data_IF_756117132618
#
_entry.id   IF_756117132618
#
_cell.length_a   1.000
_cell.length_b   1.000
_cell.length_c   1.000
_cell.angle_alpha   90.00
_cell.angle_beta   90.00
_cell.angle_gamma   90.00
#
_symmetry.space_group_name_H-M   'P 1'
#
loop_
_entity.id
_entity.type
_entity.pdbx_description
1 polymer ?
#
# COMPACT_ATOMS: atom_id res chain seq x y z
N UNK A 1 2.78 14.71 19.70
CA UNK A 1 3.43 14.14 18.88
C UNK A 1 5.11 14.63 18.93
N UNK A 2 6.02 14.15 18.82
CA UNK A 2 7.04 13.93 18.82
C UNK A 2 7.76 13.63 17.56
N UNK A 3 7.73 14.80 16.92
CA UNK A 3 8.32 14.88 15.20
C UNK A 3 10.03 15.43 15.40
N UNK A 4 10.66 14.48 14.85
CA UNK A 4 12.03 15.39 15.21
C UNK A 4 12.37 16.32 14.42
N UNK A 5 12.59 18.00 15.24
CA UNK A 5 13.06 19.39 14.25
C UNK A 5 14.35 18.99 13.36
N UNK A 6 15.30 17.71 13.90
CA UNK A 6 16.13 17.33 13.19
C UNK A 6 16.31 17.31 11.24
N UNK A 7 14.85 17.04 11.19
CA UNK A 7 14.58 16.86 9.62
C UNK A 7 15.04 15.06 9.20
N UNK A 8 15.74 14.30 10.25
CA UNK A 8 16.18 13.08 9.87
C UNK A 8 15.15 12.18 8.92
N UNK A 9 15.57 12.00 7.87
CA UNK A 9 14.44 11.01 7.40
C UNK A 9 14.52 9.61 7.51
N UNK A 10 15.42 9.16 8.00
CA UNK A 10 15.36 8.13 8.52
C UNK A 10 14.83 7.80 10.28
N UNK A 11 15.18 8.88 11.12
CA UNK A 11 14.23 8.69 11.89
C UNK A 11 12.54 8.59 11.96
N UNK A 12 12.05 9.55 11.18
CA UNK A 12 10.83 9.61 10.67
C UNK A 12 9.95 8.75 9.99
N UNK A 13 10.57 8.22 8.96
CA UNK A 13 10.41 6.78 8.48
C UNK A 13 10.45 5.31 9.86
N UNK A 14 11.44 5.67 10.52
CA UNK A 14 11.11 4.83 12.07
C UNK A 14 9.96 5.08 12.67
N UNK A 15 9.65 6.34 12.92
CA UNK A 15 8.20 7.14 13.67
C UNK A 15 7.34 6.49 13.03
N UNK A 16 6.95 6.73 11.54
CA UNK A 16 5.95 6.15 10.59
C UNK A 16 5.66 4.61 11.10
N UNK A 17 6.66 3.61 10.24
CA UNK A 17 6.79 2.41 10.46
C UNK A 17 6.75 1.95 12.22
N UNK A 18 7.22 2.74 13.04
CA UNK A 18 6.20 1.96 14.22
C UNK A 18 5.01 2.37 14.29
N UNK A 19 4.28 3.39 14.24
CA UNK A 19 3.26 3.52 14.07
C UNK A 19 2.54 3.13 13.35
N UNK A 20 2.59 2.61 12.12
CA UNK A 20 1.97 1.66 11.64
C UNK A 20 2.50 -0.55 11.51
N UNK A 21 2.99 -0.15 12.75
CA UNK A 21 3.52 -1.65 12.97
C UNK A 21 2.36 -2.82 13.67
N UNK A 22 1.62 -2.51 14.66
CA UNK A 22 -0.01 -2.64 14.90
C UNK A 22 -1.09 -1.59 15.47
N UNK A 23 -1.22 -1.08 14.45
CA UNK A 23 -3.10 -0.68 14.77
C UNK A 23 -3.96 -1.97 14.59
N UNK A 24 -4.51 -2.64 15.98
CA UNK A 24 -5.60 -2.83 15.62
C UNK A 24 -6.79 -1.94 15.72
N UNK A 25 -6.80 -0.87 15.32
CA UNK A 25 -7.94 -0.04 15.20
C UNK A 25 -7.18 1.54 14.31
N UNK A 26 -8.38 1.28 12.94
CA UNK A 26 -8.49 2.46 12.49
C UNK A 26 -8.06 3.94 12.29
N UNK A 27 -8.22 4.16 13.95
CA UNK A 27 -8.29 5.67 14.21
C UNK A 27 -6.91 5.98 14.30
N UNK A 28 -5.97 5.22 14.62
CA UNK A 28 -4.30 6.02 14.36
C UNK A 28 -4.42 6.37 13.22
N UNK A 29 -4.42 5.16 11.71
CA UNK A 29 -4.22 5.77 10.76
C UNK A 29 -4.93 7.10 9.89
N UNK A 30 -6.33 6.83 10.29
CA UNK A 30 -7.03 8.04 10.43
C UNK A 30 -6.70 9.39 11.08
N UNK A 31 -6.22 9.23 11.88
CA UNK A 31 -5.34 10.51 13.00
C UNK A 31 -4.18 11.28 12.21
N UNK A 32 -3.43 9.67 12.43
CA UNK A 32 -2.26 10.40 11.03
C UNK A 32 -2.63 10.96 9.85
N UNK A 33 -3.63 10.19 9.14
CA UNK A 33 -4.00 10.82 7.65
C UNK A 33 -4.30 12.61 8.01
N UNK A 34 -5.16 12.78 8.87
CA UNK A 34 -5.26 13.97 9.22
C UNK A 34 -4.59 15.02 9.64
N UNK A 35 -3.38 14.72 10.66
CA UNK A 35 -2.59 15.14 10.65
C UNK A 35 -1.56 15.77 9.74
N UNK A 36 -1.10 14.56 8.67
CA UNK A 36 -0.15 14.51 7.63
C UNK A 36 -0.89 15.63 6.10
N UNK A 37 -2.20 15.37 5.98
CA UNK A 37 -2.90 15.66 4.77
C UNK A 37 -3.84 16.87 5.20
N UNK A 38 -4.31 16.59 6.16
CA UNK A 38 -5.30 17.81 6.24
C UNK A 38 -5.48 19.24 7.04
N UNK A 39 -4.02 18.96 8.17
CA UNK A 39 -3.28 19.91 8.52
C UNK A 39 -2.74 21.22 7.83
N UNK A 40 -3.37 22.20 7.73
CA UNK A 40 -2.95 23.75 6.99
C UNK A 40 -1.95 24.09 7.57
N UNK A 41 -0.86 23.82 8.83
CA UNK A 41 0.18 24.48 9.40
C UNK A 41 1.56 23.86 9.37
N UNK A 42 1.27 23.21 7.82
CA UNK A 42 2.67 23.20 7.04
C UNK A 42 3.56 22.58 8.28
N UNK A 43 3.62 21.53 8.65
CA UNK A 43 3.95 21.11 9.88
C UNK A 43 4.88 19.50 9.45
N UNK A 44 4.74 19.48 8.08
CA UNK A 44 5.25 17.54 7.18
C UNK A 44 5.31 18.40 6.11
N UNK A 45 6.72 17.95 5.57
CA UNK A 45 6.81 18.56 4.24
C UNK A 45 6.09 17.24 3.28
N UNK A 46 6.38 17.55 1.70
CA UNK A 46 5.75 16.63 0.95
C UNK A 46 6.32 15.26 0.97
N UNK A 47 7.54 15.08 1.42
CA UNK A 47 8.10 13.95 1.45
C UNK A 47 7.80 13.34 3.10
N UNK A 48 7.64 13.87 3.77
CA UNK A 48 6.92 13.16 4.99
C UNK A 48 5.24 12.40 4.44
N UNK A 49 4.87 13.43 3.75
CA UNK A 49 3.83 13.05 3.12
C UNK A 49 3.74 11.73 2.79
N UNK A 50 4.62 11.42 1.68
CA UNK A 50 4.82 10.57 0.78
C UNK A 50 5.52 9.12 1.61
N UNK A 51 6.29 9.14 2.43
CA UNK A 51 6.67 8.48 3.10
C UNK A 51 5.46 7.90 4.07
N UNK A 52 4.95 8.66 5.18
CA UNK A 52 3.53 7.85 5.36
C UNK A 52 2.64 7.28 4.80
N UNK A 53 2.54 7.63 3.70
CA UNK A 53 1.43 6.52 2.69
C UNK A 53 2.52 5.88 1.91
N UNK A 54 3.15 5.72 1.56
CA UNK A 54 3.88 4.77 1.47
C UNK A 54 4.20 3.26 2.69
N UNK A 55 4.71 4.03 3.72
CA UNK A 55 4.32 2.98 4.90
C UNK A 55 2.27 2.36 5.44
N UNK A 56 1.75 3.48 5.25
CA UNK A 56 0.46 3.07 5.67
C UNK A 56 0.08 1.68 4.31
N UNK A 57 0.06 1.87 2.68
CA UNK A 57 -0.09 1.19 2.24
C UNK A 57 0.73 -0.02 2.43
N UNK A 58 1.61 -0.49 2.81
CA UNK A 58 2.19 -1.84 3.42
C UNK A 58 1.68 -2.80 4.07
N UNK A 59 0.46 -1.65 4.84
CA UNK A 59 -0.13 -2.35 5.93
C UNK A 59 -2.02 -3.11 5.52
N UNK A 60 -2.33 -4.12 5.46
CA UNK A 60 -3.79 -3.79 4.93
C UNK A 60 -4.58 -3.35 5.23
N UNK A 61 -5.04 -3.15 6.56
CA UNK A 61 -5.95 -2.26 7.35
C UNK A 61 -5.41 -0.36 7.13
N UNK A 62 -4.06 -0.32 6.94
CA UNK A 62 -3.41 0.70 6.29
C UNK A 62 -4.06 0.97 5.18
N UNK A 63 -3.96 0.28 4.14
CA UNK A 63 -4.53 0.99 3.26
C UNK A 63 -5.87 0.70 2.45
N UNK A 64 -6.89 0.00 3.29
CA UNK A 64 -7.92 0.05 3.77
C UNK A 64 -8.58 1.33 3.85
N UNK A 65 -8.08 1.53 5.57
CA UNK A 65 -7.92 2.97 5.85
C UNK A 65 -8.05 4.20 4.83
N UNK A 66 -6.91 3.91 4.05
CA UNK A 66 -6.18 5.10 3.05
C UNK A 66 -7.31 5.41 1.90
N UNK A 67 -7.93 4.22 1.31
CA UNK A 67 -8.98 4.29 0.47
C UNK A 67 -10.09 4.94 1.23
N UNK A 68 -10.71 4.89 2.49
CA UNK A 68 -12.01 5.01 2.85
C UNK A 68 -11.98 6.59 3.25
N UNK A 69 -10.50 6.85 3.37
CA UNK A 69 -10.11 8.54 4.06
C UNK A 69 -10.26 9.17 2.80
N UNK A 70 -9.42 8.33 1.42
CA UNK A 70 -9.61 9.62 0.35
C UNK A 70 -11.07 9.44 0.20
N UNK A 71 -12.18 8.43 -0.63
CA UNK A 71 -13.30 8.67 -0.35
C UNK A 71 -14.12 9.07 -0.02
N UNK A 72 -13.84 9.57 1.66
CA UNK A 72 -14.68 10.66 2.81
C UNK A 72 -14.21 12.29 2.77
N UNK A 73 -12.82 11.86 1.80
CA UNK A 73 -12.24 13.98 1.68
C UNK A 73 -12.12 14.02 0.57
N UNK A 74 -12.58 13.42 -0.40
CA UNK A 74 -11.99 13.66 -1.69
C UNK A 74 -11.84 14.78 -2.13
N UNK A 75 -13.10 16.03 -2.07
CA UNK A 75 -13.27 16.66 -2.89
C UNK A 75 -11.92 17.94 -2.19
N UNK A 76 -11.64 17.94 -1.13
CA UNK A 76 -10.74 18.63 -0.33
C UNK A 76 -9.35 18.26 -0.92
N UNK A 77 -9.15 16.74 -0.83
CA UNK A 77 -7.81 16.22 -0.90
C UNK A 77 -7.66 16.54 -2.41
N UNK A 78 -8.53 16.68 -3.58
CA UNK A 78 -8.08 16.70 -4.90
C UNK A 78 -7.61 18.24 -4.95
N UNK A 79 -7.99 18.84 -4.53
CA UNK A 79 -7.59 20.71 -4.53
C UNK A 79 -6.75 21.63 -3.67
N UNK A 80 -6.11 20.70 -2.56
CA UNK A 80 -5.57 21.19 -1.72
C UNK A 80 -3.98 19.82 -1.37
N UNK A 81 -4.01 19.18 -1.81
CA UNK A 81 -2.80 18.17 -2.02
C UNK A 81 -1.84 19.04 -3.16
N UNK A 82 -0.63 19.21 -2.63
CA UNK A 82 0.68 19.21 -3.70
C UNK A 82 0.06 18.11 -4.79
N UNK A 83 0.14 18.27 -6.21
CA UNK A 83 -0.10 17.29 -7.11
C UNK A 83 0.85 15.67 -7.25
N UNK A 84 1.97 16.03 -6.92
CA UNK A 84 2.90 14.94 -6.18
C UNK A 84 2.22 14.05 -5.35
N UNK A 85 1.47 14.78 -4.16
CA UNK A 85 1.34 14.05 -3.03
C UNK A 85 -0.15 13.38 -3.32
N UNK A 86 -1.00 14.23 -4.13
CA UNK A 86 -2.21 13.86 -4.74
C UNK A 86 -2.34 12.68 -5.53
N UNK A 87 -1.23 12.40 -6.46
CA UNK A 87 -0.82 11.66 -7.61
C UNK A 87 -0.68 10.47 -6.80
N UNK A 88 0.17 10.40 -6.38
CA UNK A 88 0.63 9.36 -4.90
C UNK A 88 -0.12 8.76 -4.17
N UNK A 89 -0.45 9.40 -3.61
CA UNK A 89 -2.04 8.85 -2.76
C UNK A 89 -3.47 8.20 -3.46
N UNK A 90 -3.41 8.66 -5.22
CA UNK A 90 -4.54 8.36 -5.38
C UNK A 90 -4.10 6.33 -5.92
N UNK A 91 -2.71 6.74 -6.58
CA UNK A 91 -2.01 5.60 -7.04
C UNK A 91 -1.85 4.57 -5.72
N UNK A 92 -1.51 5.01 -4.81
CA UNK A 92 -1.31 3.81 -3.75
C UNK A 92 -2.25 3.41 -2.99
N UNK A 93 -3.67 4.31 -3.22
CA UNK A 93 -5.22 3.59 -2.58
C UNK A 93 -5.85 2.83 -3.80
N UNK A 94 -5.52 2.83 -4.85
CA UNK A 94 -6.32 2.13 -5.94
C UNK A 94 -5.65 0.93 -5.91
N UNK A 95 -4.25 0.22 -5.94
CA UNK A 95 -3.23 -0.41 -6.05
C UNK A 95 -3.34 -1.77 -5.62
N UNK A 96 -3.45 -1.51 -4.58
CA UNK A 96 -3.47 -3.02 -3.41
C UNK A 96 -4.52 -3.90 -2.87
N UNK A 97 -5.63 -3.92 -4.11
CA UNK A 97 -6.97 -4.94 -3.91
C UNK A 97 -6.50 -6.28 -4.49
N UNK A 98 -7.00 -7.57 -3.42
CA UNK A 98 -6.54 -9.13 -3.82
C UNK A 98 -7.80 -9.47 -4.03
N UNK A 99 -9.17 -8.75 -4.24
CA UNK A 99 -10.34 -9.23 -3.66
C UNK A 99 -11.32 -8.83 -4.83
N UNK A 100 -12.20 -9.84 -5.52
CA UNK A 100 -13.27 -9.13 -6.04
C UNK A 100 -14.16 -8.21 -5.65
N UNK A 101 -14.48 -8.05 -4.59
CA UNK A 101 -15.11 -7.73 -3.82
C UNK A 101 -14.31 -5.75 -3.27
N UNK A 102 -13.04 -5.83 -3.66
CA UNK A 102 -12.32 -4.78 -3.38
C UNK A 102 -11.92 -3.92 -4.57
N UNK A 103 -11.94 -4.70 -5.73
CA UNK A 103 -12.04 -4.53 -6.95
C UNK A 103 -13.42 -3.68 -7.51
N UNK A 104 -14.32 -4.26 -6.95
CA UNK A 104 -15.49 -3.61 -7.49
C UNK A 104 -15.58 -2.42 -7.13
N UNK A 105 -15.26 -2.44 -5.56
CA UNK A 105 -15.74 -0.80 -4.43
C UNK A 105 -14.46 -0.01 -5.32
N UNK A 106 -13.63 -0.07 -5.81
CA UNK A 106 -12.36 0.49 -5.89
C UNK A 106 -13.22 1.47 -7.54
N UNK A 107 -13.78 0.12 -8.69
CA UNK A 107 -14.14 0.89 -9.70
C UNK A 107 -15.35 1.31 -9.67
N UNK A 108 -16.05 1.01 -9.00
CA UNK A 108 -17.92 1.93 -9.00
C UNK A 108 -17.31 3.54 -8.20
N UNK A 109 -16.60 3.40 -7.43
CA UNK A 109 -16.02 4.85 -6.56
C UNK A 109 -15.21 5.70 -7.77
N UNK A 110 -14.35 4.96 -8.68
CA UNK A 110 -13.83 5.83 -9.85
C UNK A 110 -14.79 6.23 -10.73
N UNK A 111 -15.85 5.10 -11.24
CA UNK A 111 -16.92 5.42 -12.07
C UNK A 111 -17.80 6.49 -11.66
N UNK A 112 -18.40 6.59 -10.77
CA UNK A 112 -19.39 7.61 -10.03
C UNK A 112 -18.44 8.63 -9.55
N UNK A 113 -17.29 8.88 -9.74
CA UNK A 113 -16.41 10.69 -9.65
C UNK A 113 -15.65 10.94 -10.34
N UNK A 114 -15.62 9.35 -11.63
CA UNK A 114 -14.64 10.24 -12.72
C UNK A 114 -14.38 11.54 -13.16
N UNK A 115 -15.73 12.42 -13.21
CA UNK A 115 -15.15 14.02 -13.46
C UNK A 115 -13.99 15.04 -12.44
N UNK A 116 -14.02 14.12 -11.68
CA UNK A 116 -12.87 15.00 -10.75
C UNK A 116 -11.34 14.28 -10.44
N UNK A 117 -11.58 13.15 -11.12
CA UNK A 117 -10.61 12.93 -11.24
C UNK A 117 -9.20 12.90 -12.75
N UNK A 118 -9.90 13.68 -13.57
CA UNK A 118 -9.18 14.55 -14.83
C UNK A 118 -7.74 14.20 -14.64
N UNK A 119 -7.29 15.06 -13.58
CA UNK A 119 -5.59 14.98 -13.41
C UNK A 119 -4.78 13.48 -13.12
N UNK A 120 -6.00 12.50 -12.78
CA UNK A 120 -5.01 11.14 -12.17
C UNK A 120 -5.75 10.49 -13.01
N UNK A 121 -5.93 10.25 -14.13
CA UNK A 121 -7.57 9.06 -14.59
C UNK A 121 -6.61 8.06 -15.17
N UNK A 122 -5.57 8.47 -16.36
CA UNK A 122 -4.61 7.39 -16.09
C UNK A 122 -3.80 6.75 -14.79
N UNK A 123 -3.33 7.34 -14.03
CA UNK A 123 -3.17 6.82 -12.95
C UNK A 123 -4.13 5.46 -12.14
N UNK A 124 -5.37 6.10 -12.27
CA UNK A 124 -6.78 4.97 -11.82
C UNK A 124 -6.80 3.94 -12.38
N UNK A 125 -6.73 4.15 -13.77
CA UNK A 125 -6.68 3.28 -15.03
C UNK A 125 -5.54 1.95 -15.10
N UNK A 126 -4.39 2.48 -14.78
CA UNK A 126 -3.26 1.53 -14.57
C UNK A 126 -3.04 0.71 -12.91
N UNK A 127 -4.01 1.38 -12.24
CA UNK A 127 -3.89 0.87 -10.99
C UNK A 127 -4.85 -0.23 -10.69
N UNK A 128 -6.36 0.03 -11.58
CA UNK A 128 -7.50 -0.93 -11.60
C UNK A 128 -6.57 -2.49 -12.26
N UNK A 129 -6.34 -1.49 -13.39
CA UNK A 129 -5.81 -2.97 -14.26
C UNK A 129 -4.50 -3.94 -13.82
N UNK A 130 -3.61 -3.09 -13.01
CA UNK A 130 -2.92 -4.05 -11.82
C UNK A 130 -3.67 -5.13 -10.75
N UNK A 131 -4.31 -4.47 -10.11
CA UNK A 131 -5.55 -4.80 -9.38
C UNK A 131 -5.94 -5.99 -9.84
N UNK A 132 -7.16 -5.71 -11.28
CA UNK A 132 -7.43 -6.82 -12.02
C UNK A 132 -6.57 -7.80 -12.21
N UNK A 133 -5.37 -7.70 -12.48
CA UNK A 133 -4.16 -8.71 -13.11
C UNK A 133 -3.92 -9.39 -11.45
N UNK A 134 -3.93 -9.46 -10.59
CA UNK A 134 -3.71 -9.77 -9.17
C UNK A 134 -5.09 -10.08 -8.29
N UNK A 135 -6.02 -9.92 -9.14
CA UNK A 135 -7.32 -10.53 -8.43
C UNK A 135 -7.41 -12.20 -9.16
N UNK A 136 -7.27 -11.43 -10.48
CA UNK A 136 -7.14 -12.99 -11.60
C UNK A 136 -5.80 -14.01 -11.16
N UNK A 137 -4.57 -13.70 -10.82
CA UNK A 137 -3.66 -14.43 -10.05
C UNK A 137 -4.18 -15.38 -8.36
N UNK A 138 -4.49 -14.62 -8.19
CA UNK A 138 -5.22 -15.20 -6.65
C UNK A 138 -6.67 -16.02 -6.68
N UNK A 139 -7.21 -15.63 -7.68
CA UNK A 139 -8.37 -17.12 -8.31
C UNK A 139 -7.95 -18.03 -8.90
N UNK A 140 -7.28 -17.80 -9.71
CA UNK A 140 -6.30 -19.12 -10.46
C UNK A 140 -5.18 -19.80 -9.39
N UNK A 141 -4.87 -19.06 -8.54
CA UNK A 141 -3.25 -19.80 -7.36
C UNK A 141 -3.56 -19.85 -6.60
N UNK A 142 -4.52 -19.56 -5.53
CA UNK A 142 -4.67 -19.58 -3.94
C UNK A 142 -5.05 -20.79 -3.78
N UNK A 143 -6.05 -21.64 -4.64
CA UNK A 143 -6.65 -23.19 -4.09
C UNK A 143 -5.16 -24.11 -4.60
N UNK A 144 -4.39 -24.19 -5.54
CA UNK A 144 -3.50 -25.18 -5.95
C UNK A 144 -2.06 -24.62 -4.53
N UNK A 145 -2.05 -23.27 -4.24
CA UNK A 145 -1.19 -22.73 -3.23
C UNK A 145 -1.53 -23.21 -1.99
N UNK A 146 -2.64 -23.18 -1.37
CA UNK A 146 -3.12 -23.95 -0.08
C UNK A 146 -2.93 -25.30 -0.21
N UNK A 147 -3.34 -26.41 -1.08
CA UNK A 147 -2.99 -27.43 -1.38
C UNK A 147 -1.84 -27.46 -1.56
N UNK A 148 -0.50 -27.15 -1.78
CA UNK A 148 0.54 -27.49 -1.69
C UNK A 148 1.63 -26.98 -0.17
N UNK A 149 0.76 -25.86 0.31
CA UNK A 149 1.20 -25.43 1.76
C UNK A 149 0.57 -26.86 2.93
N UNK A 150 -0.60 -27.43 2.54
CA UNK A 150 -0.77 -28.40 3.43
C UNK A 150 -0.54 -30.08 3.35
N UNK A 151 0.30 -29.50 1.69
CA UNK A 151 1.20 -31.18 1.76
C UNK A 151 2.77 -30.86 2.37
N UNK A 152 3.12 -29.52 1.94
CA UNK A 152 4.45 -29.33 2.80
C UNK A 152 4.41 -29.59 4.62
N UNK A 153 3.21 -29.48 5.26
CA UNK A 153 3.44 -29.24 6.31
C UNK A 153 3.08 -30.60 7.10
N UNK A 154 2.96 -31.97 6.01
CA UNK A 154 2.64 -33.13 6.92
C UNK A 154 3.87 -34.15 5.89
N UNK A 155 4.47 -33.41 5.32
CA UNK A 155 5.77 -33.84 5.00
C UNK A 155 7.27 -34.02 6.10
N UNK A 156 7.68 -34.26 6.52
CA UNK A 156 8.75 -34.46 7.43
C UNK A 156 10.16 -33.59 6.83
N UNK A 157 10.46 -32.59 7.48
CA UNK A 157 11.47 -31.68 6.99
C UNK A 157 12.85 -32.59 7.03
N UNK A 158 13.07 -32.79 5.43
CA UNK A 158 14.30 -33.27 5.69
C UNK A 158 15.08 -32.39 4.95
N UNK A 159 16.09 -32.06 6.13
CA UNK A 159 17.17 -31.34 5.66
C UNK A 159 18.20 -31.34 4.31
N UNK A 160 17.87 -30.80 3.09
CA UNK A 160 18.99 -31.27 2.65
C UNK A 160 20.53 -30.21 3.41
N UNK A 161 21.57 -31.30 3.57
CA UNK A 161 22.50 -30.25 3.67
C UNK A 161 22.82 -29.67 2.29
N UNK A 162 22.73 -28.85 2.45
CA UNK A 162 23.43 -28.09 1.02
C UNK A 162 24.47 -28.53 0.82
N UNK A 163 24.93 -29.39 -0.35
CA UNK A 163 26.36 -29.73 -0.88
C UNK A 163 27.02 -28.70 -1.53
N UNK A 164 28.25 -28.92 -1.44
CA UNK A 164 28.61 -27.47 -2.18
C UNK A 164 28.92 -27.56 -3.59
N UNK A 165 28.37 -28.95 -4.16
CA UNK A 165 28.24 -29.12 -5.40
C UNK A 165 27.00 -28.78 -6.21
N UNK A 166 25.83 -27.99 -4.97
CA UNK A 166 24.74 -28.01 -5.88
C UNK A 166 25.00 -26.36 -6.16
N UNK A 167 26.50 -25.68 -5.62
CA UNK A 167 26.37 -24.15 -6.31
C UNK A 167 26.66 -24.35 -7.67
N UNK A 168 26.27 -23.60 -8.65
CA UNK A 168 26.79 -23.95 -9.88
C UNK A 168 28.20 -23.36 -10.02
N UNK A 169 29.25 -24.02 -10.16
CA UNK A 169 30.32 -23.62 -10.66
C UNK A 169 30.38 -22.84 -11.81
N UNK A 170 30.93 -21.76 -11.48
CA UNK A 170 31.28 -20.35 -12.36
C UNK A 170 32.62 -20.94 -13.12
N UNK A 171 32.31 -21.66 -14.12
CA UNK A 171 33.57 -21.60 -14.97
C UNK A 171 33.88 -20.42 -15.24
N UNK A 172 34.54 -19.57 -14.86
CA UNK A 172 35.91 -18.82 -14.95
C UNK A 172 37.07 -19.44 -15.66
N UNK A 173 37.05 -19.26 -17.21
CA UNK A 173 38.22 -19.02 -18.17
C UNK A 173 37.85 -20.67 -19.65
#
# INVERSE_FOLDING_TARGET
MYYPKNKSQTERLFIFRSLASCPKNETKFVRMLNLTLMSGDHKFSEEDMLTMLTVMSTVSLGHETMFKFMMKNFEYLSTKLEKTVWEYFVKTSFNNFRTEEGLDKATEFYQRNKRHFVSVDDIIKNALEKVKIQVDWVRKHLTPLDGWLTNALQEPWRPHEFQFRDVPSFVIG
#
